data_IF_839022720104
#
_entry.id   IF_839022720104
#
_cell.length_a   1.000
_cell.length_b   1.000
_cell.length_c   1.000
_cell.angle_alpha   90.00
_cell.angle_beta   90.00
_cell.angle_gamma   90.00
#
_symmetry.space_group_name_H-M   'P 1'
#
loop_
_entity.id
_entity.type
_entity.pdbx_description
1 polymer ?
#
# COMPACT_ATOMS: atom_id res chain seq x y z
N UNK A 1 -7.36 -10.85 5.75
CA UNK A 1 -5.55 -10.73 5.80
C UNK A 1 -5.39 -9.79 4.78
N UNK A 2 -5.74 -9.63 3.18
CA UNK A 2 -5.12 -9.19 2.38
C UNK A 2 -5.64 -7.45 2.51
N UNK A 3 -7.02 -7.43 2.91
CA UNK A 3 -7.72 -5.87 3.08
C UNK A 3 -7.11 -5.29 4.13
N UNK A 4 -6.41 -6.15 5.13
CA UNK A 4 -5.64 -5.55 6.73
C UNK A 4 -4.20 -4.96 5.74
N UNK A 5 -3.69 -5.94 5.26
CA UNK A 5 -2.74 -5.32 4.43
C UNK A 5 -2.53 -3.86 3.69
N UNK A 6 -3.77 -3.80 2.63
CA UNK A 6 -3.70 -3.04 2.19
C UNK A 6 -3.83 -1.50 3.31
N UNK A 7 -4.80 -2.08 4.32
CA UNK A 7 -4.85 -0.88 4.86
C UNK A 7 -3.81 0.00 5.50
N UNK A 8 -2.73 -1.45 6.35
CA UNK A 8 -1.80 -0.68 6.84
C UNK A 8 -0.80 -0.14 5.32
N UNK A 9 -0.84 -0.49 4.52
CA UNK A 9 -0.03 0.29 3.67
C UNK A 9 -0.45 1.68 3.40
N UNK A 10 -1.57 1.97 3.34
CA UNK A 10 -2.20 3.66 3.68
C UNK A 10 -1.83 4.35 4.62
N UNK A 11 -1.95 3.66 5.71
CA UNK A 11 -1.99 4.09 6.84
C UNK A 11 -0.16 4.67 6.79
N UNK A 12 0.57 3.65 6.61
CA UNK A 12 2.00 3.83 6.27
C UNK A 12 1.88 4.97 5.53
N UNK A 13 1.70 5.20 4.66
CA UNK A 13 1.92 6.37 3.34
C UNK A 13 1.50 7.81 4.27
N UNK A 14 0.35 7.38 5.25
CA UNK A 14 -0.67 8.79 5.25
C UNK A 14 0.59 9.37 6.76
N UNK A 15 1.17 8.52 7.36
CA UNK A 15 1.79 8.70 8.44
C UNK A 15 3.41 9.29 7.71
N UNK A 16 3.90 9.24 6.40
CA UNK A 16 5.04 10.08 5.53
C UNK A 16 4.40 10.92 5.08
N UNK A 17 3.65 10.96 4.32
CA UNK A 17 2.81 12.67 4.12
C UNK A 17 2.23 13.34 4.55
N UNK A 18 1.24 12.71 5.51
CA UNK A 18 1.01 13.88 6.29
C UNK A 18 -0.76 13.61 6.26
N UNK A 19 -0.90 13.29 4.86
CA UNK A 19 -2.12 13.42 4.41
C UNK A 19 -2.49 12.20 3.94
N UNK A 20 -3.99 11.69 3.66
CA UNK A 20 -4.63 10.25 3.19
C UNK A 20 -4.16 10.21 1.93
N UNK A 21 -3.49 9.04 1.67
CA UNK A 21 -3.23 8.63 -0.05
C UNK A 21 -4.30 8.85 -0.74
N UNK A 22 -5.58 8.51 -0.42
CA UNK A 22 -6.36 7.99 -1.34
C UNK A 22 -7.74 8.80 0.00
N UNK A 23 -8.60 9.97 -0.90
CA UNK A 23 -9.57 10.90 -0.12
C UNK A 23 -10.88 10.80 -1.02
N UNK A 24 -11.76 9.72 -1.39
CA UNK A 24 -12.83 9.37 -1.66
C UNK A 24 -14.29 9.93 -1.33
N UNK A 25 -14.62 10.82 -1.42
CA UNK A 25 -16.05 10.90 -1.16
C UNK A 25 -17.29 10.33 -1.54
N UNK A 26 -17.20 8.96 -2.16
CA UNK A 26 -18.13 8.49 -2.33
C UNK A 26 -16.85 6.53 -3.01
N UNK A 27 -18.26 5.52 -2.62
CA UNK A 27 -17.13 4.54 -3.24
C UNK A 27 -16.30 4.17 -4.31
N UNK A 28 -17.13 5.14 -5.63
CA UNK A 28 -16.51 4.99 -6.63
C UNK A 28 -15.72 5.99 -6.78
N UNK A 29 -15.52 7.26 -6.20
CA UNK A 29 -14.75 8.07 -6.62
C UNK A 29 -13.19 8.00 -5.46
N UNK A 30 -13.55 7.02 -4.59
CA UNK A 30 -12.67 6.49 -3.97
C UNK A 30 -11.37 5.12 -4.88
N UNK A 31 -12.58 4.42 -5.20
CA UNK A 31 -11.92 4.01 -6.28
C UNK A 31 -11.19 4.07 -7.53
N UNK A 32 -11.92 5.58 -8.46
CA UNK A 32 -10.99 6.24 -8.81
C UNK A 32 -9.74 6.92 -8.77
N UNK A 33 -9.85 7.28 -7.64
CA UNK A 33 -8.40 8.13 -7.09
C UNK A 33 -7.48 6.50 -6.60
N UNK A 34 -7.43 5.63 -6.19
CA UNK A 34 -6.84 4.26 -6.33
C UNK A 34 -6.39 4.41 -7.95
N UNK A 35 -7.11 4.64 -8.87
CA UNK A 35 -6.83 3.96 -10.45
C UNK A 35 -5.37 5.44 -10.60
N UNK A 36 -6.06 6.60 -10.35
CA UNK A 36 -5.37 7.83 -10.52
C UNK A 36 -3.50 7.60 -10.31
N UNK A 37 -4.01 6.82 -9.01
CA UNK A 37 -2.75 6.89 -8.50
C UNK A 37 -1.89 5.57 -8.84
N UNK A 38 -2.49 4.18 -8.68
CA UNK A 38 -1.90 3.30 -8.84
C UNK A 38 -1.74 2.68 -10.38
N UNK A 39 -2.75 3.26 -10.82
CA UNK A 39 -2.94 2.64 -12.56
C UNK A 39 -4.23 2.04 -12.24
N UNK A 40 -5.27 2.05 -13.20
CA UNK A 40 -6.32 1.02 -13.46
C UNK A 40 -5.68 -0.54 -13.48
N UNK A 41 -6.04 -1.40 -12.86
CA UNK A 41 -5.68 -2.80 -12.59
C UNK A 41 -5.98 -3.30 -14.18
N UNK A 42 -5.13 -4.54 -14.59
CA UNK A 42 -5.54 -5.33 -15.68
C UNK A 42 -5.04 -6.99 -15.50
N UNK A 43 -5.65 -7.53 -16.31
CA UNK A 43 -5.55 -8.97 -16.05
C UNK A 43 -3.83 -9.34 -16.07
N UNK A 44 -3.28 -8.49 -16.25
CA UNK A 44 -1.42 -8.34 -16.06
C UNK A 44 -1.13 -8.51 -15.04
N UNK A 45 -1.84 -7.39 -14.13
CA UNK A 45 -1.39 -7.35 -12.63
C UNK A 45 -2.18 -8.15 -11.75
N UNK A 46 -3.26 -8.45 -11.86
CA UNK A 46 -4.15 -9.01 -11.84
C UNK A 46 -5.28 -10.23 -11.99
N UNK A 47 -4.20 -11.37 -12.17
CA UNK A 47 -5.55 -12.25 -12.79
C UNK A 47 -6.93 -12.55 -12.25
N UNK A 48 -8.00 -12.37 -13.53
CA UNK A 48 -9.02 -12.80 -13.05
C UNK A 48 -9.96 -11.31 -12.53
N UNK A 49 -8.95 -9.96 -12.64
CA UNK A 49 -9.55 -8.58 -11.61
C UNK A 49 -11.08 -8.51 -12.99
N UNK A 50 -10.76 -8.46 -14.44
CA UNK A 50 -11.90 -7.98 -15.17
C UNK A 50 -13.36 -9.14 -15.17
N UNK A 51 -13.35 -9.75 -14.16
CA UNK A 51 -14.44 -11.41 -14.04
C UNK A 51 -15.00 -10.85 -12.23
N UNK A 52 -14.80 -10.13 -11.51
CA UNK A 52 -15.47 -9.61 -10.62
C UNK A 52 -16.08 -8.58 -10.53
N UNK A 53 -17.20 -9.17 -10.04
CA UNK A 53 -18.53 -8.20 -10.59
C UNK A 53 -18.75 -6.94 -10.50
N UNK A 54 -17.72 -6.14 -9.27
CA UNK A 54 -18.06 -4.63 -9.80
C UNK A 54 -17.19 -3.94 -10.73
N UNK A 55 -16.08 -5.15 -11.39
CA UNK A 55 -15.58 -4.34 -12.46
C UNK A 55 -16.05 -4.06 -13.63
N UNK A 56 -15.94 -3.01 -13.65
CA UNK A 56 -16.66 -2.48 -15.24
C UNK A 56 -15.65 -1.81 -16.58
N UNK A 57 -15.96 -2.47 -17.34
CA UNK A 57 -15.14 -2.32 -18.59
C UNK A 57 -15.20 -0.81 -19.10
N UNK A 58 -16.40 -0.05 -18.63
CA UNK A 58 -16.22 1.28 -18.82
C UNK A 58 -15.84 1.95 -17.81
N UNK A 59 -14.34 1.61 -16.89
CA UNK A 59 -13.68 2.30 -16.15
C UNK A 59 -12.92 2.95 -16.76
N UNK A 60 -12.22 4.44 -16.30
CA UNK A 60 -11.37 4.47 -16.83
C UNK A 60 -10.28 4.19 -17.14
N UNK A 61 -9.34 4.18 -17.91
CA UNK A 61 -7.76 3.47 -17.95
C UNK A 61 -6.66 4.38 -17.63
N UNK A 62 -6.48 4.76 -16.33
CA UNK A 62 -5.06 5.03 -16.62
C UNK A 62 -3.89 3.76 -16.41
N UNK A 63 -2.87 4.42 -16.57
CA UNK A 63 -2.03 3.36 -17.78
C UNK A 63 -0.40 3.28 -16.48
N UNK A 64 -0.80 5.01 -16.01
CA UNK A 64 0.57 4.59 -15.06
C UNK A 64 0.45 4.56 -13.45
N UNK A 65 1.58 4.69 -13.13
CA UNK A 65 1.62 4.39 -11.32
C UNK A 65 2.47 5.41 -11.15
N UNK A 66 1.49 6.38 -10.14
CA UNK A 66 2.47 7.71 -9.87
C UNK A 66 2.63 7.47 -8.36
N UNK A 67 3.31 6.04 -8.09
CA UNK A 67 2.86 6.25 -6.13
C UNK A 67 4.35 7.15 -5.68
N UNK A 68 5.45 6.83 -6.29
CA UNK A 68 6.11 7.30 -6.15
C UNK A 68 6.12 9.00 -6.22
N UNK A 69 5.86 9.23 -7.07
CA UNK A 69 5.46 11.05 -6.88
C UNK A 69 4.62 12.04 -5.49
N UNK A 70 3.80 10.77 -5.03
CA UNK A 70 3.35 11.15 -3.81
C UNK A 70 4.18 11.41 -2.94
N UNK A 71 5.38 11.00 -3.01
CA UNK A 71 6.04 10.84 -1.71
C UNK A 71 7.69 11.90 -2.22
N UNK A 72 7.15 13.45 -3.14
CA UNK A 72 8.60 14.17 -3.19
C UNK A 72 8.05 15.22 -2.94
N UNK A 73 8.65 15.84 -2.26
CA UNK A 73 8.59 17.42 -1.64
C UNK A 73 8.49 18.04 -3.43
N UNK A 74 7.40 19.08 -3.45
CA UNK A 74 7.45 19.79 -4.47
C UNK A 74 8.31 21.18 -4.54
N UNK A 75 8.79 21.62 -2.92
CA UNK A 75 9.19 22.40 -2.66
C UNK A 75 10.47 22.23 -3.04
N UNK A 76 11.02 21.26 -2.16
CA UNK A 76 12.69 20.84 -2.42
C UNK A 76 12.79 19.83 -3.39
N UNK A 77 11.86 19.18 -4.11
CA UNK A 77 12.24 18.31 -4.96
C UNK A 77 13.21 17.19 -4.22
N UNK A 78 13.11 16.93 -2.95
CA UNK A 78 13.16 15.74 -2.39
C UNK A 78 12.34 14.76 -2.47
N UNK A 79 12.59 13.10 -2.19
CA UNK A 79 11.77 12.10 -1.72
C UNK A 79 12.07 12.36 -0.26
N UNK A 80 10.79 11.77 0.39
CA UNK A 80 9.93 11.53 1.67
C UNK A 80 10.19 10.83 2.23
N UNK A 81 10.26 9.56 1.32
CA UNK A 81 10.32 8.08 1.90
C UNK A 81 11.85 7.67 1.31
N UNK A 82 12.39 6.84 1.65
CA UNK A 82 13.87 5.86 1.36
C UNK A 82 13.49 4.66 0.62
N UNK A 83 14.10 4.08 0.02
CA UNK A 83 13.95 2.65 -1.10
C UNK A 83 13.42 1.98 -0.17
N UNK A 84 14.00 1.46 0.75
CA UNK A 84 13.36 0.38 1.78
C UNK A 84 11.81 0.51 1.96
N UNK A 85 12.12 2.03 2.32
CA UNK A 85 10.38 2.16 2.35
C UNK A 85 9.53 2.08 1.91
N UNK A 86 9.45 2.81 0.77
CA UNK A 86 9.17 2.78 -0.83
C UNK A 86 8.91 1.22 -1.10
N UNK A 87 9.97 0.38 -1.16
CA UNK A 87 9.26 -1.23 -1.61
C UNK A 87 8.38 -1.71 -0.74
N UNK A 88 8.65 -1.62 0.95
CA UNK A 88 7.78 -2.06 1.60
C UNK A 88 6.24 -1.77 0.92
N UNK A 89 5.70 -0.37 1.15
CA UNK A 89 4.92 0.18 0.99
C UNK A 89 4.17 -0.23 -0.58
N UNK A 90 5.02 -0.25 -2.01
CA UNK A 90 4.70 -1.34 -2.68
C UNK A 90 4.08 -2.97 -2.41
N UNK A 91 4.73 -3.27 -1.71
CA UNK A 91 4.11 -4.60 -1.84
C UNK A 91 2.65 -4.45 -0.91
N UNK A 92 2.79 -3.61 -0.40
CA UNK A 92 1.64 -3.25 0.59
C UNK A 92 0.11 -3.05 -0.34
N UNK A 93 0.64 -2.29 -1.30
CA UNK A 93 -0.11 -1.87 -2.10
C UNK A 93 -0.42 -2.68 -3.25
N UNK A 94 -0.08 -3.68 -3.34
CA UNK A 94 -0.74 -4.70 -4.69
C UNK A 94 -2.06 -5.04 -4.81
N UNK A 95 -2.75 -4.84 -5.92
CA UNK A 95 -3.92 -4.75 -6.38
C UNK A 95 -4.32 -6.89 -6.27
N UNK A 96 -3.36 -7.43 -5.87
CA UNK A 96 -3.64 -9.01 -5.90
C UNK A 96 -3.69 -9.26 -4.85
N UNK A 97 -4.54 -9.81 -3.93
CA UNK A 97 -4.10 -10.19 -2.51
C UNK A 97 -3.30 -11.38 -2.61
N UNK A 98 -3.30 -12.14 -3.66
CA UNK A 98 -2.70 -13.21 -3.72
C UNK A 98 -1.15 -12.56 -3.49
N UNK A 99 -0.78 -11.68 -4.05
CA UNK A 99 0.14 -11.27 -4.49
C UNK A 99 1.03 -9.88 -3.36
N UNK A 100 -0.09 -9.67 -2.76
CA UNK A 100 0.03 -8.73 -1.41
C UNK A 100 0.81 -9.08 -0.60
N UNK A 101 2.27 -8.51 -0.23
CA UNK A 101 3.16 -8.83 1.23
C UNK A 101 2.20 -9.25 2.22
N UNK A 102 2.83 -10.45 2.89
CA UNK A 102 1.82 -11.01 3.96
C UNK A 102 2.35 -9.97 5.56
N UNK A 103 1.92 -10.00 6.47
CA UNK A 103 2.43 -10.02 7.70
C UNK A 103 4.17 -10.01 8.17
N UNK A 104 3.93 -11.47 8.09
CA UNK A 104 5.15 -12.39 8.41
C UNK A 104 6.49 -11.48 7.44
N UNK A 105 5.99 -11.74 5.93
CA UNK A 105 7.17 -11.19 5.33
C UNK A 105 7.61 -9.42 5.63
N UNK A 106 6.39 -8.68 5.40
CA UNK A 106 6.46 -7.50 6.33
C UNK A 106 7.44 -7.84 7.16
N UNK A 107 7.40 -7.87 8.30
CA UNK A 107 8.14 -7.86 9.52
C UNK A 107 9.72 -8.27 9.08
N UNK A 108 9.66 -8.89 8.36
CA UNK A 108 11.25 -9.79 7.63
C UNK A 108 11.71 -8.74 6.70
N UNK A 109 10.96 -7.39 6.41
CA UNK A 109 11.10 -6.67 5.14
C UNK A 109 12.46 -5.81 5.50
N UNK A 110 13.82 -5.26 4.62
CA UNK A 110 14.81 -4.98 4.82
C UNK A 110 14.53 -3.42 5.41
N UNK A 111 13.50 -3.20 5.23
CA UNK A 111 13.02 -1.44 6.28
C UNK A 111 13.24 -1.63 7.72
N UNK A 112 13.29 -2.71 8.16
CA UNK A 112 13.20 -3.14 9.62
C UNK A 112 14.30 -3.67 10.08
N UNK A 113 15.58 -3.89 9.39
CA UNK A 113 16.70 -4.48 9.63
C UNK A 113 17.13 -3.72 10.28
N UNK A 114 17.24 -2.65 10.54
CA UNK A 114 18.06 -1.50 11.52
C UNK A 114 17.26 -1.57 13.46
N UNK A 115 15.77 -2.31 13.21
CA UNK A 115 15.42 -2.28 14.64
C UNK A 115 15.83 -3.24 15.65
N UNK A 116 16.28 -2.63 16.42
CA UNK A 116 16.81 -3.66 17.81
C UNK A 116 15.58 -3.95 18.19
N UNK A 117 14.79 -5.37 17.53
CA UNK A 117 13.64 -6.00 18.37
C UNK A 117 13.58 -6.47 19.78
N UNK A 118 15.19 -6.62 20.38
CA UNK A 118 15.56 -6.70 21.61
C UNK A 118 15.13 -6.03 23.12
N UNK A 119 15.37 -4.76 22.49
CA UNK A 119 14.82 -3.33 23.22
C UNK A 119 13.16 -2.74 23.10
N UNK A 120 12.48 -3.55 22.04
CA UNK A 120 11.40 -3.06 22.18
C UNK A 120 9.65 -4.04 23.06
N UNK A 121 9.21 -3.18 23.31
CA UNK A 121 8.39 -3.77 24.51
C UNK A 121 7.74 -5.10 23.51
N UNK A 122 7.33 -4.60 21.72
CA UNK A 122 6.67 -5.51 21.13
C UNK A 122 7.25 -7.19 21.42
N UNK A 123 8.47 -7.25 22.12
CA UNK A 123 9.32 -8.66 22.11
C UNK A 123 8.08 -9.13 23.89
N UNK A 124 7.50 -8.78 24.36
CA UNK A 124 6.95 -8.99 25.38
C UNK A 124 5.38 -8.78 25.12
N UNK A 125 4.69 -8.36 23.81
CA UNK A 125 3.68 -8.95 23.63
C UNK A 125 3.32 -9.77 22.78
N UNK A 126 4.30 -10.65 22.41
CA UNK A 126 4.04 -11.93 21.68
C UNK A 126 2.60 -12.65 21.78
N UNK A 127 2.28 -12.52 22.80
CA UNK A 127 1.23 -12.95 22.91
C UNK A 127 -0.20 -12.32 22.58
N UNK A 128 -0.49 -11.45 23.25
CA UNK A 128 -1.49 -10.23 22.82
C UNK A 128 -1.44 -10.05 21.74
N UNK A 129 -0.60 -9.65 21.18
CA UNK A 129 -0.33 -9.27 19.46
C UNK A 129 -0.92 -10.31 18.39
N UNK A 130 -1.61 -11.06 19.02
CA UNK A 130 -2.08 -12.21 17.89
C UNK A 130 -3.63 -11.64 17.85
N UNK A 131 -4.03 -10.29 17.68
CA UNK A 131 -4.99 -10.31 17.12
C UNK A 131 -5.81 -10.46 16.18
N UNK A 132 -5.36 -11.56 15.94
CA UNK A 132 -5.70 -11.80 14.17
C UNK A 132 -7.03 -12.29 13.81
#
# INVERSE_FOLDING_TARGET
MGVDMWSIGCIFAEMITKKPLFQGDSEIDELFRIFRILGTPTELEWNGVESLPDYKMTFPRWRENYLRDKFIDKKTNSTMIDDQAFDLLQGLLIYDPKLRISAKKALIHPYFDDIDTTSLPAGDFRGELQLN
#
